data_IF_858406113446
#
_entry.id   IF_858406113446
#
_cell.length_a   1.000
_cell.length_b   1.000
_cell.length_c   1.000
_cell.angle_alpha   90.00
_cell.angle_beta   90.00
_cell.angle_gamma   90.00
#
_symmetry.space_group_name_H-M   'P 1'
#
loop_
_entity.id
_entity.type
_entity.pdbx_description
1 polymer ?
#
# COMPACT_ATOMS: atom_id res chain seq x y z
N UNK A 1 4.50 -24.59 0.76
CA UNK A 1 3.92 -24.18 2.31
C UNK A 1 3.35 -23.24 2.56
N UNK A 2 2.52 -22.80 3.26
CA UNK A 2 1.83 -21.95 3.74
C UNK A 2 1.80 -21.34 5.44
N UNK A 3 1.95 -20.50 5.48
CA UNK A 3 2.49 -19.82 7.29
C UNK A 3 0.74 -19.71 7.94
N UNK A 4 0.80 -20.41 8.58
CA UNK A 4 -0.85 -20.49 9.73
C UNK A 4 -0.90 -20.10 11.18
N UNK A 5 0.58 -20.08 11.73
CA UNK A 5 0.29 -19.35 12.94
C UNK A 5 2.13 -18.86 12.92
N UNK A 6 1.75 -17.45 13.33
CA UNK A 6 3.37 -16.65 14.29
C UNK A 6 2.93 -16.58 15.66
N UNK A 7 3.78 -16.64 16.59
CA UNK A 7 3.76 -17.33 18.02
C UNK A 7 4.67 -16.22 18.69
N UNK A 8 4.99 -15.83 19.72
CA UNK A 8 5.64 -14.74 20.77
C UNK A 8 5.16 -14.39 21.82
N UNK A 9 5.67 -13.47 22.59
CA UNK A 9 4.87 -12.90 23.49
C UNK A 9 5.09 -11.17 23.35
N UNK A 10 6.55 -10.79 23.48
CA UNK A 10 6.82 -9.10 23.27
C UNK A 10 7.29 -9.26 21.42
N UNK A 11 8.01 -10.54 21.18
CA UNK A 11 8.60 -10.24 19.90
C UNK A 11 8.49 -11.99 19.07
N UNK A 12 8.34 -11.65 18.34
CA UNK A 12 7.73 -13.04 17.38
C UNK A 12 9.14 -14.21 17.34
N UNK A 13 8.31 -15.24 17.92
CA UNK A 13 9.91 -16.42 18.52
C UNK A 13 10.15 -17.73 17.50
N UNK A 14 8.65 -17.72 16.96
CA UNK A 14 8.29 -18.90 16.17
C UNK A 14 7.27 -18.77 14.53
N UNK A 15 7.25 -19.59 13.67
CA UNK A 15 6.19 -19.68 13.19
C UNK A 15 5.92 -21.16 12.62
N UNK A 16 4.49 -21.54 12.51
CA UNK A 16 4.18 -22.23 12.08
C UNK A 16 4.00 -22.41 9.97
N UNK A 17 4.70 -23.41 9.97
CA UNK A 17 4.29 -23.43 8.28
C UNK A 17 3.32 -25.11 7.98
N UNK A 18 2.13 -24.85 6.88
CA UNK A 18 2.27 -26.22 6.33
C UNK A 18 2.35 -26.13 5.26
N UNK A 19 2.81 -27.59 4.59
CA UNK A 19 3.46 -28.12 3.04
C UNK A 19 1.78 -28.04 2.84
N UNK A 20 1.65 -27.54 1.68
CA UNK A 20 0.58 -27.31 0.92
C UNK A 20 0.16 -28.32 -0.15
N UNK A 21 1.48 -29.63 -0.59
CA UNK A 21 0.76 -30.90 -1.18
C UNK A 21 0.93 -31.97 -0.01
N UNK A 22 1.42 -31.73 0.64
CA UNK A 22 1.30 -33.12 2.66
C UNK A 22 0.12 -33.05 3.51
N UNK A 23 0.32 -31.45 3.89
CA UNK A 23 -0.84 -31.34 4.74
C UNK A 23 0.40 -31.16 5.99
N UNK A 24 1.36 -31.77 5.95
CA UNK A 24 2.23 -31.74 7.50
C UNK A 24 2.32 -30.36 7.95
N UNK A 25 2.30 -30.33 8.97
CA UNK A 25 2.71 -28.89 9.44
C UNK A 25 3.84 -29.10 10.69
N UNK A 26 4.77 -27.67 10.34
CA UNK A 26 6.11 -28.20 11.32
C UNK A 26 6.12 -26.24 11.57
N UNK A 27 7.09 -26.21 13.01
CA UNK A 27 7.55 -25.08 13.79
C UNK A 27 8.87 -25.00 13.55
N UNK A 28 9.12 -23.78 12.93
CA UNK A 28 9.81 -22.74 12.74
C UNK A 28 10.23 -21.82 13.39
N UNK A 29 11.41 -21.64 14.32
CA UNK A 29 11.93 -21.68 15.82
C UNK A 29 12.62 -20.42 15.59
N UNK A 30 13.23 -19.27 15.96
CA UNK A 30 14.07 -18.38 16.02
C UNK A 30 15.67 -19.04 16.56
N UNK A 31 16.63 -18.20 15.89
CA UNK A 31 17.71 -18.84 16.28
C UNK A 31 18.00 -17.95 18.11
N UNK A 32 18.45 -19.22 19.28
CA UNK A 32 18.81 -19.75 20.43
C UNK A 32 19.76 -17.96 20.85
N UNK A 33 20.38 -16.92 20.17
CA UNK A 33 21.33 -16.12 19.83
C UNK A 33 20.68 -14.92 20.35
N UNK A 34 19.55 -14.77 19.66
CA UNK A 34 18.88 -13.33 19.68
C UNK A 34 17.52 -13.60 19.82
N UNK A 35 17.15 -14.87 19.52
CA UNK A 35 15.31 -15.18 19.84
C UNK A 35 14.30 -14.28 19.28
N UNK A 36 14.73 -13.56 18.27
CA UNK A 36 13.89 -12.82 17.19
C UNK A 36 13.47 -13.66 16.04
N UNK A 37 12.44 -13.46 15.33
CA UNK A 37 12.14 -14.17 13.90
C UNK A 37 11.60 -12.62 13.36
N UNK A 38 12.14 -12.88 12.22
CA UNK A 38 11.50 -11.61 11.13
C UNK A 38 10.47 -12.22 10.20
N UNK A 39 9.22 -11.50 10.06
CA UNK A 39 8.49 -12.39 8.83
C UNK A 39 8.05 -10.88 8.28
N UNK A 40 8.23 -11.28 6.94
CA UNK A 40 8.14 -9.93 5.91
C UNK A 40 6.68 -10.11 4.51
N UNK A 41 5.99 -9.88 5.08
CA UNK A 41 4.56 -10.64 4.21
C UNK A 41 4.36 -9.30 2.68
N UNK A 42 4.82 -10.43 1.45
CA UNK A 42 4.91 -9.43 0.51
C UNK A 42 3.74 -9.96 -0.32
N UNK A 43 2.12 -10.38 0.09
CA UNK A 43 1.26 -10.29 -0.75
C UNK A 43 0.15 -9.74 -1.25
N UNK A 44 0.82 -7.88 -1.73
CA UNK A 44 0.06 -7.48 -2.21
C UNK A 44 -0.66 -6.79 -1.61
N UNK A 45 -0.73 -5.18 -2.22
CA UNK A 45 -1.68 -4.20 -1.51
C UNK A 45 -2.86 -4.04 -1.87
N UNK A 46 -3.95 -3.44 -0.97
CA UNK A 46 -5.01 -3.33 -1.87
C UNK A 46 -5.58 -1.88 -1.40
N UNK A 47 -5.78 -0.86 -2.57
CA UNK A 47 -5.86 0.49 -2.17
C UNK A 47 -7.03 0.58 -1.54
N UNK A 48 -7.26 2.09 -0.71
CA UNK A 48 -8.81 2.11 -0.27
C UNK A 48 -9.57 2.66 -1.19
N UNK A 49 -10.00 2.69 -2.88
CA UNK A 49 -10.51 3.08 -3.88
C UNK A 49 -12.00 3.13 -4.00
N UNK A 50 -12.30 2.19 -3.10
CA UNK A 50 -13.71 1.38 -2.78
C UNK A 50 -14.98 2.61 -3.06
N UNK A 51 -14.64 3.68 -2.61
CA UNK A 51 -15.98 4.91 -2.53
C UNK A 51 -16.20 5.30 -3.84
N UNK A 52 -14.65 5.22 -4.50
CA UNK A 52 -14.80 6.23 -5.63
C UNK A 52 -14.49 4.90 -6.65
N UNK A 53 -15.02 3.88 -6.80
CA UNK A 53 -15.16 3.05 -8.03
C UNK A 53 -15.99 3.64 -9.05
N UNK A 54 -15.61 2.93 -10.21
CA UNK A 54 -16.60 3.30 -10.81
C UNK A 54 -16.62 5.02 -11.51
N UNK A 55 -16.24 5.89 -10.46
CA UNK A 55 -16.37 7.40 -10.99
C UNK A 55 -14.73 8.16 -11.42
N UNK A 56 -13.20 7.54 -10.52
CA UNK A 56 -12.44 7.67 -10.90
C UNK A 56 -11.50 6.54 -11.99
N UNK A 57 -10.58 7.38 -12.64
CA UNK A 57 -10.13 6.23 -13.19
C UNK A 57 -8.82 5.43 -12.69
N UNK A 58 -8.95 3.93 -12.41
CA UNK A 58 -7.95 2.89 -11.79
C UNK A 58 -7.53 2.14 -12.65
N UNK A 59 -6.11 1.63 -12.47
CA UNK A 59 -6.02 0.43 -13.19
C UNK A 59 -5.20 -0.69 -11.52
N UNK A 60 -5.36 -1.51 -11.41
CA UNK A 60 -5.66 -2.79 -10.25
C UNK A 60 -5.77 -1.79 -9.03
N UNK A 61 -6.95 -0.88 -8.97
CA UNK A 61 -7.46 -0.60 -7.84
C UNK A 61 -6.78 1.13 -7.24
N UNK A 62 -5.68 0.82 -8.27
CA UNK A 62 -4.39 2.53 -7.99
C UNK A 62 -5.35 3.55 -8.68
N UNK A 63 -5.61 4.54 -8.30
CA UNK A 63 -5.88 6.10 -8.54
C UNK A 63 -4.96 6.29 -9.99
N UNK A 64 -5.21 6.64 -11.43
CA UNK A 64 -4.46 7.31 -12.55
C UNK A 64 -4.59 8.91 -12.38
N UNK A 65 -2.99 9.46 -12.36
CA UNK A 65 -2.85 10.48 -12.60
C UNK A 65 -1.70 10.82 -13.15
N UNK A 66 -1.72 12.28 -13.35
CA UNK A 66 -0.81 13.23 -14.29
C UNK A 66 0.50 13.13 -13.69
N UNK A 67 1.79 13.94 -13.56
CA UNK A 67 2.57 14.29 -12.64
C UNK A 67 2.11 15.70 -11.61
N UNK A 68 0.43 16.25 -12.33
CA UNK A 68 0.60 17.26 -11.41
C UNK A 68 -0.54 16.91 -10.41
N UNK A 69 -0.92 15.77 -10.17
CA UNK A 69 -1.70 14.78 -9.29
C UNK A 69 -3.20 14.76 -9.81
N UNK A 70 -3.72 15.22 -10.85
CA UNK A 70 -4.94 15.20 -11.60
C UNK A 70 -5.69 13.99 -12.06
N UNK A 71 -6.60 13.51 -11.64
CA UNK A 71 -7.39 12.71 -12.28
C UNK A 71 -7.84 12.82 -13.31
N UNK A 72 -8.57 11.72 -13.92
CA UNK A 72 -9.64 12.20 -15.02
C UNK A 72 -10.54 13.00 -14.71
N UNK A 73 -10.82 13.60 -13.30
CA UNK A 73 -12.54 14.24 -13.14
C UNK A 73 -11.22 15.56 -12.89
N UNK A 74 -11.89 16.93 -13.38
CA UNK A 74 -11.24 18.15 -13.42
C UNK A 74 -12.06 18.15 -11.49
N UNK A 75 -10.66 18.93 -10.70
CA UNK A 75 -11.01 19.14 -9.15
C UNK A 75 -10.81 17.82 -8.29
N UNK A 76 -10.79 16.92 -9.00
CA UNK A 76 -10.04 15.43 -8.10
C UNK A 76 -8.58 15.49 -8.27
N UNK A 77 -7.96 15.43 -7.26
CA UNK A 77 -6.87 14.94 -7.26
C UNK A 77 -6.58 14.03 -6.09
N UNK A 78 -5.44 12.92 -6.26
CA UNK A 78 -4.95 11.72 -5.71
C UNK A 78 -3.05 11.80 -5.45
N UNK A 79 -2.83 11.77 -4.27
CA UNK A 79 -1.76 11.76 -4.01
C UNK A 79 -1.61 10.77 -2.69
N UNK A 80 -0.09 10.30 -2.86
CA UNK A 80 0.42 9.63 -1.78
C UNK A 80 -0.15 7.69 -2.23
N UNK A 81 0.22 6.75 -1.70
CA UNK A 81 0.10 5.27 -1.77
C UNK A 81 -1.29 5.21 -2.26
N UNK A 82 -2.44 5.46 -2.56
CA UNK A 82 -3.59 5.35 -3.52
C UNK A 82 -3.15 5.59 -4.67
N UNK A 83 -2.49 6.58 -5.06
CA UNK A 83 -2.04 6.53 -6.70
C UNK A 83 -0.71 5.49 -7.68
N UNK A 84 -1.33 5.26 -8.58
CA UNK A 84 -0.41 4.41 -9.52
C UNK A 84 1.23 4.95 -9.24
N UNK A 85 1.75 4.57 -8.52
CA UNK A 85 3.16 4.36 -8.46
C UNK A 85 4.34 3.24 -8.21
N UNK A 86 5.55 3.44 -8.50
CA UNK A 86 6.34 2.71 -8.14
C UNK A 86 7.54 2.69 -7.18
N UNK A 87 7.57 3.26 -6.45
CA UNK A 87 7.67 3.93 -4.83
C UNK A 87 6.66 4.29 -3.89
N UNK A 88 6.54 3.46 -2.39
CA UNK A 88 5.61 3.62 -1.93
C UNK A 88 6.23 4.17 -0.67
N UNK A 89 6.52 5.25 -0.10
CA UNK A 89 7.50 6.16 0.88
C UNK A 89 6.88 6.97 1.31
N UNK A 90 6.94 7.26 2.58
CA UNK A 90 6.30 8.42 3.57
C UNK A 90 7.14 9.74 2.74
N UNK A 91 7.79 9.91 2.15
CA UNK A 91 8.61 10.59 1.49
C UNK A 91 7.89 11.09 0.04
N UNK A 92 8.00 10.11 -0.82
CA UNK A 92 7.12 10.27 -1.47
C UNK A 92 5.39 10.69 -2.06
N UNK A 93 4.87 9.93 -0.70
CA UNK A 93 3.34 10.71 -0.46
C UNK A 93 3.29 11.79 -0.26
N UNK A 94 4.11 12.24 0.90
CA UNK A 94 4.86 13.88 1.11
C UNK A 94 4.79 14.98 0.10
N UNK A 95 5.55 14.20 -0.97
CA UNK A 95 5.60 15.16 -2.26
C UNK A 95 4.89 15.04 -3.09
N UNK A 96 3.76 13.63 -3.37
CA UNK A 96 2.82 13.70 -3.94
C UNK A 96 1.54 14.99 -3.43
N UNK A 97 0.99 14.85 -2.16
CA UNK A 97 0.42 16.03 -1.21
C UNK A 97 0.71 17.63 -1.63
N UNK A 98 1.87 17.60 -1.75
CA UNK A 98 2.33 19.01 -1.74
C UNK A 98 1.94 19.22 -2.89
N UNK A 99 2.28 18.71 -4.19
CA UNK A 99 2.09 18.73 -5.48
C UNK A 99 0.68 19.05 -5.79
N UNK A 100 -0.36 18.02 -5.28
CA UNK A 100 -1.72 18.08 -5.06
C UNK A 100 -2.31 19.61 -4.21
N UNK A 101 -1.99 19.83 -3.38
CA UNK A 101 -2.42 20.78 -3.06
C UNK A 101 -2.28 21.72 -3.80
N UNK A 102 -1.08 22.64 -4.22
CA UNK A 102 -0.65 23.66 -5.12
C UNK A 102 -1.48 23.45 -6.40
N UNK A 103 -1.25 22.39 -7.15
CA UNK A 103 -2.41 22.44 -8.45
C UNK A 103 -3.41 22.38 -7.85
N UNK A 104 -4.60 22.26 -6.90
CA UNK A 104 -5.70 22.48 -6.47
C UNK A 104 -5.74 23.60 -6.49
N UNK A 105 -5.01 24.69 -5.76
CA UNK A 105 -5.31 25.79 -5.50
C UNK A 105 -4.74 26.81 -6.80
N UNK A 106 -3.90 26.37 -7.69
CA UNK A 106 -3.53 27.11 -9.11
C UNK A 106 -5.40 26.56 -9.78
N UNK A 107 -5.07 25.31 -10.59
CA UNK A 107 -6.26 25.70 -11.01
C UNK A 107 -7.41 25.83 -10.86
N UNK A 108 -8.13 26.20 -9.27
CA UNK A 108 -8.96 27.08 -9.02
C UNK A 108 -8.81 28.14 -9.51
N UNK A 109 -7.43 28.84 -8.87
CA UNK A 109 -7.06 30.59 -9.45
C UNK A 109 -7.30 30.92 -11.06
N UNK A 110 -6.91 29.87 -11.71
CA UNK A 110 -7.29 29.84 -13.23
C UNK A 110 -8.35 29.46 -13.98
N UNK A 111 -9.70 29.10 -13.35
CA UNK A 111 -10.97 29.19 -13.31
C UNK A 111 -10.59 27.37 -14.09
N UNK A 112 -9.99 26.49 -14.25
CA UNK A 112 -9.98 25.21 -14.62
C UNK A 112 -11.06 24.50 -13.76
N UNK A 113 -11.23 24.62 -12.48
CA UNK A 113 -12.31 23.78 -11.90
C UNK A 113 -12.77 25.02 -10.74
N UNK A 114 -14.16 24.59 -10.51
CA UNK A 114 -15.16 25.21 -9.89
C UNK A 114 -15.99 26.21 -10.76
#
# INVERSE_FOLDING_TARGET
SVVTELSGEHVLSSITVRDTKTGEERIIKADEKDGIFGVFMFVGLNPNTELFKDKIATENGYVLTDDEMRTNIPGVYAAGDIRKKSLRQVVTACSDGAIAAVQAERDLAAGLIG
#
